data_IF_879958408580
#
_entry.id   IF_879958408580
#
_cell.length_a   1.000
_cell.length_b   1.000
_cell.length_c   1.000
_cell.angle_alpha   90.00
_cell.angle_beta   90.00
_cell.angle_gamma   90.00
#
_symmetry.space_group_name_H-M   'P 1'
#
loop_
_entity.id
_entity.type
_entity.pdbx_description
1 polymer ?
#
# COMPACT_ATOMS: atom_id res chain seq x y z
N UNK A 1 -17.09 -17.92 -2.50
CA UNK A 1 -16.27 -17.27 -3.51
C UNK A 1 -15.17 -16.47 -3.42
N UNK A 2 -14.96 -15.25 -2.61
CA UNK A 2 -13.82 -14.62 -1.81
C UNK A 2 -12.64 -15.72 -1.26
N UNK A 3 -13.37 -17.03 -0.08
CA UNK A 3 -12.40 -16.99 0.21
C UNK A 3 -11.86 -18.78 -0.93
N UNK A 4 -12.49 -19.07 -2.22
CA UNK A 4 -12.04 -20.00 -2.88
C UNK A 4 -10.78 -19.04 -3.68
N UNK A 5 -11.05 -18.41 -3.89
CA UNK A 5 -10.13 -17.36 -4.80
C UNK A 5 -8.52 -16.70 -3.82
N UNK A 6 -8.77 -16.87 -2.41
CA UNK A 6 -7.43 -16.59 -1.74
C UNK A 6 -7.25 -17.79 -1.77
N UNK A 7 -7.83 -18.76 -1.13
CA UNK A 7 -7.07 -20.66 -0.97
C UNK A 7 -6.01 -20.82 -2.34
N UNK A 8 -7.11 -20.65 -3.70
CA UNK A 8 -6.57 -20.88 -5.05
C UNK A 8 -5.07 -19.93 -4.92
N UNK A 9 -5.30 -18.88 -5.17
CA UNK A 9 -4.02 -17.81 -5.08
C UNK A 9 -2.69 -17.81 -3.85
N UNK A 10 -3.26 -18.36 -2.72
CA UNK A 10 -2.43 -18.99 -1.61
C UNK A 10 -1.77 -19.87 -2.19
N UNK A 11 -2.39 -21.16 -2.65
CA UNK A 11 -1.40 -22.44 -3.08
C UNK A 11 -1.14 -22.13 -4.83
N UNK A 12 -1.02 -21.26 -4.99
CA UNK A 12 -0.12 -20.91 -6.52
C UNK A 12 1.04 -20.28 -5.94
N UNK A 13 1.03 -19.05 -5.22
CA UNK A 13 1.74 -18.57 -4.16
C UNK A 13 3.17 -19.52 -3.66
N UNK A 14 2.37 -20.56 -3.22
CA UNK A 14 3.26 -21.51 -2.03
C UNK A 14 3.54 -22.36 -3.08
N UNK A 15 2.71 -23.12 -4.26
CA UNK A 15 3.30 -24.19 -5.32
C UNK A 15 4.95 -23.16 -5.72
N UNK A 16 4.86 -22.29 -6.23
CA UNK A 16 5.93 -21.43 -6.93
C UNK A 16 7.38 -21.38 -5.69
N UNK A 17 6.28 -20.78 -4.86
CA UNK A 17 7.63 -21.13 -3.77
C UNK A 17 8.28 -22.03 -3.49
N UNK A 18 7.36 -23.51 -3.15
CA UNK A 18 7.81 -24.66 -3.34
C UNK A 18 9.24 -25.14 -4.17
N UNK A 19 8.72 -24.58 -5.34
CA UNK A 19 9.46 -24.94 -6.64
C UNK A 19 10.66 -24.20 -6.87
N UNK A 20 10.50 -22.94 -6.40
CA UNK A 20 11.68 -22.06 -6.59
C UNK A 20 12.83 -22.82 -5.40
N UNK A 21 12.29 -22.49 -4.15
CA UNK A 21 13.54 -22.82 -2.88
C UNK A 21 13.51 -23.88 -2.80
N UNK A 22 12.60 -24.74 -2.90
CA UNK A 22 12.87 -26.46 -2.73
C UNK A 22 13.45 -26.77 -3.80
N UNK A 23 12.36 -26.82 -4.87
CA UNK A 23 12.47 -27.96 -5.93
C UNK A 23 13.66 -27.36 -6.51
N UNK A 24 14.56 -26.40 -7.06
CA UNK A 24 15.64 -26.21 -7.93
C UNK A 24 16.18 -26.93 -7.28
N UNK A 25 16.74 -26.23 -5.56
CA UNK A 25 17.67 -26.84 -5.13
C UNK A 25 18.09 -28.51 -5.03
N UNK A 26 16.79 -29.13 -5.02
CA UNK A 26 16.79 -30.13 -4.91
C UNK A 26 17.14 -31.17 -6.13
N UNK A 27 16.46 -30.65 -7.26
CA UNK A 27 16.88 -31.38 -8.15
C UNK A 27 18.53 -30.74 -8.65
N UNK A 28 18.75 -29.83 -8.42
CA UNK A 28 20.49 -29.70 -8.81
C UNK A 28 21.44 -30.14 -8.10
N UNK A 29 20.81 -30.85 -6.85
CA UNK A 29 21.80 -31.79 -6.32
C UNK A 29 21.51 -32.78 -6.73
N UNK A 30 20.39 -33.74 -6.75
CA UNK A 30 20.41 -35.23 -7.20
C UNK A 30 20.35 -35.56 -8.50
N UNK A 31 20.70 -34.71 -9.49
CA UNK A 31 20.74 -34.53 -11.39
C UNK A 31 22.36 -34.89 -11.31
N UNK A 32 22.36 -36.36 -11.54
CA UNK A 32 23.52 -37.09 -12.25
C UNK A 32 24.00 -36.82 -13.99
N UNK A 33 22.95 -36.34 -14.27
CA UNK A 33 23.02 -35.92 -15.75
C UNK A 33 22.36 -34.85 -16.81
N UNK A 34 23.04 -34.09 -17.25
CA UNK A 34 24.45 -34.02 -17.01
C UNK A 34 24.91 -33.05 -15.70
N UNK A 35 26.18 -33.55 -15.31
CA UNK A 35 26.83 -33.58 -13.75
C UNK A 35 26.55 -31.99 -13.51
N UNK A 36 25.94 -31.64 -12.36
CA UNK A 36 26.22 -29.97 -12.53
C UNK A 36 27.53 -29.75 -11.46
N UNK A 37 28.38 -28.70 -11.86
CA UNK A 37 29.90 -28.29 -11.46
C UNK A 37 29.61 -27.97 -10.14
N UNK A 38 30.10 -28.62 -8.64
CA UNK A 38 29.69 -28.09 -7.52
C UNK A 38 29.91 -27.02 -6.53
N UNK A 39 30.79 -26.01 -7.82
CA UNK A 39 30.45 -24.52 -7.57
C UNK A 39 29.10 -23.57 -7.98
N UNK A 40 28.65 -23.91 -8.91
CA UNK A 40 26.96 -24.01 -9.50
C UNK A 40 25.93 -24.55 -8.27
N UNK A 41 26.44 -25.25 -7.42
CA UNK A 41 25.27 -26.13 -6.46
C UNK A 41 25.26 -25.30 -5.43
N UNK A 42 26.69 -24.52 -5.08
CA UNK A 42 26.97 -23.85 -4.00
C UNK A 42 26.32 -22.50 -4.33
N UNK A 43 26.51 -21.94 -5.82
CA UNK A 43 25.89 -20.36 -6.30
C UNK A 43 24.44 -20.96 -5.82
N UNK A 44 23.67 -21.64 -6.79
CA UNK A 44 22.11 -21.72 -6.64
C UNK A 44 21.92 -21.46 -4.97
N UNK A 45 22.56 -22.24 -4.37
CA UNK A 45 22.25 -22.33 -2.78
C UNK A 45 22.47 -20.84 -2.08
N UNK A 46 23.73 -20.47 -1.97
CA UNK A 46 23.86 -18.89 -1.63
C UNK A 46 22.79 -17.95 -2.17
N UNK A 47 22.29 -17.98 -3.55
CA UNK A 47 21.30 -17.04 -4.49
C UNK A 47 20.33 -17.27 -3.89
N UNK A 48 19.39 -18.68 -3.96
CA UNK A 48 17.95 -18.42 -3.91
C UNK A 48 18.25 -18.64 -1.55
N UNK A 49 18.75 -19.45 -0.69
CA UNK A 49 18.98 -19.03 0.64
C UNK A 49 18.96 -17.85 0.41
N UNK A 50 20.07 -17.07 -0.12
CA UNK A 50 20.48 -15.37 0.28
C UNK A 50 18.89 -14.18 0.10
N UNK A 51 18.56 -15.03 -1.06
CA UNK A 51 17.06 -14.17 -1.11
C UNK A 51 16.45 -14.54 -0.44
N UNK A 52 15.55 -15.78 -0.06
CA UNK A 52 14.68 -15.97 0.97
C UNK A 52 15.23 -15.41 2.53
N UNK A 53 16.23 -15.00 2.89
CA UNK A 53 16.89 -14.56 4.17
C UNK A 53 16.20 -13.12 4.60
N UNK A 54 16.69 -12.50 2.82
CA UNK A 54 16.13 -10.71 2.61
C UNK A 54 14.40 -10.94 2.57
N UNK A 55 13.82 -11.88 1.81
CA UNK A 55 12.45 -11.72 1.97
C UNK A 55 11.52 -12.01 3.61
N UNK A 56 12.38 -12.88 3.99
CA UNK A 56 11.95 -13.57 5.68
C UNK A 56 12.26 -12.30 6.60
N UNK A 57 13.18 -11.77 6.29
CA UNK A 57 13.70 -10.20 7.17
C UNK A 57 12.75 -8.98 7.05
N UNK A 58 12.64 -8.91 5.51
CA UNK A 58 11.69 -7.88 5.00
C UNK A 58 10.22 -7.96 5.57
N UNK A 59 9.40 -9.34 5.13
CA UNK A 59 8.35 -9.56 5.55
C UNK A 59 7.88 -9.31 7.73
N UNK A 60 8.88 -9.79 7.91
CA UNK A 60 9.27 -9.97 9.71
C UNK A 60 9.16 -8.35 10.31
N UNK A 61 10.07 -7.39 9.23
CA UNK A 61 10.46 -5.88 9.45
C UNK A 61 9.00 -5.32 9.31
N UNK A 62 8.02 -5.70 7.81
CA UNK A 62 6.72 -5.09 8.14
C UNK A 62 5.58 -5.47 9.05
N UNK A 63 5.72 -6.97 9.74
CA UNK A 63 4.50 -6.84 10.49
C UNK A 63 5.10 -5.98 11.44
N UNK A 64 6.01 -5.66 11.66
CA UNK A 64 6.49 -4.67 12.84
C UNK A 64 5.80 -3.21 12.71
N UNK A 65 6.18 -3.20 11.58
CA UNK A 65 5.96 -1.53 10.87
C UNK A 65 4.30 -1.26 10.62
N UNK A 66 4.13 -2.25 10.25
CA UNK A 66 2.29 -1.97 10.21
C UNK A 66 1.83 -1.28 11.12
N UNK A 67 2.13 -1.32 12.92
CA UNK A 67 1.82 -0.71 13.83
C UNK A 67 1.70 0.83 13.93
N UNK A 68 2.06 1.55 13.31
CA UNK A 68 2.03 3.22 13.06
C UNK A 68 0.44 3.65 12.22
N UNK A 69 0.59 2.19 11.07
CA UNK A 69 -0.87 3.24 10.47
C UNK A 69 -2.39 2.96 10.47
N UNK A 70 -2.16 1.39 11.79
CA UNK A 70 -3.87 1.28 11.85
C UNK A 70 -4.11 2.33 12.98
N UNK A 71 -3.34 2.51 13.73
CA UNK A 71 -3.26 3.64 15.02
C UNK A 71 -3.59 5.15 14.72
N UNK A 72 -3.40 5.27 13.51
CA UNK A 72 -3.72 6.91 12.84
C UNK A 72 -4.99 6.75 11.89
N UNK A 73 -5.51 5.45 11.61
CA UNK A 73 -6.75 5.23 10.79
C UNK A 73 -7.73 5.03 12.09
N UNK A 74 -7.40 4.61 13.65
CA UNK A 74 -8.58 4.53 14.05
C UNK A 74 -9.01 5.85 15.19
N UNK A 75 -8.14 7.03 15.27
CA UNK A 75 -8.73 7.93 15.01
C UNK A 75 -9.61 8.62 14.60
N UNK A 76 -10.63 8.33 15.02
CA UNK A 76 -12.14 9.02 14.25
C UNK A 76 -11.33 10.73 13.89
N UNK A 77 -11.61 11.13 12.84
CA UNK A 77 -11.19 12.30 12.42
C UNK A 77 -11.78 13.42 13.56
N UNK A 78 -11.08 13.92 14.43
CA UNK A 78 -11.63 14.83 15.24
C UNK A 78 -12.51 15.95 14.69
N UNK A 79 -13.82 15.72 14.77
CA UNK A 79 -15.01 16.57 13.77
C UNK A 79 -15.00 17.99 13.62
N UNK A 80 -13.80 18.57 14.60
CA UNK A 80 -13.67 20.18 14.57
C UNK A 80 -12.97 20.81 13.23
N UNK A 81 -12.33 19.56 12.33
CA UNK A 81 -11.94 20.80 10.99
C UNK A 81 -12.72 20.16 10.08
N UNK A 82 -12.97 21.29 9.38
CA UNK A 82 -14.21 21.02 8.19
C UNK A 82 -13.47 20.86 6.77
N UNK A 83 -13.73 20.26 5.85
CA UNK A 83 -12.89 19.66 4.63
C UNK A 83 -14.10 20.28 3.66
N UNK A 84 -13.22 20.84 2.54
CA UNK A 84 -14.13 21.30 1.40
C UNK A 84 -13.07 21.35 -0.17
N UNK A 85 -13.73 21.11 -0.97
CA UNK A 85 -13.21 21.01 -2.02
C UNK A 85 -13.33 22.59 -2.85
N UNK A 86 -14.15 23.55 -2.68
CA UNK A 86 -14.59 24.86 -2.63
C UNK A 86 -13.50 25.72 -2.41
N UNK A 87 -13.16 26.78 -2.49
CA UNK A 87 -12.17 27.47 -2.29
C UNK A 87 -12.89 28.20 -1.04
N UNK A 88 -13.73 28.34 -0.73
CA UNK A 88 -14.42 29.36 0.40
C UNK A 88 -15.66 28.31 0.90
N UNK A 89 -15.99 29.14 2.77
CA UNK A 89 -17.13 28.13 3.23
C UNK A 89 -18.16 28.94 3.05
N UNK A 90 -19.08 28.21 2.86
CA UNK A 90 -20.22 29.18 2.68
C UNK A 90 -20.79 29.51 3.66
N UNK A 91 -20.96 30.74 3.87
CA UNK A 91 -21.84 31.57 5.25
C UNK A 91 -20.50 31.82 6.27
N UNK A 92 -18.88 31.41 6.24
CA UNK A 92 -18.33 31.85 7.35
C UNK A 92 -17.20 32.61 6.23
N UNK A 93 -16.48 33.38 6.50
CA UNK A 93 -15.32 34.38 5.62
C UNK A 93 -13.49 33.28 6.66
N UNK A 94 -12.33 33.34 5.90
CA UNK A 94 -11.44 32.59 6.06
C UNK A 94 -10.46 33.79 6.84
N UNK A 95 -10.58 34.32 8.48
CA UNK A 95 -10.11 35.65 9.03
C UNK A 95 -8.69 35.04 8.90
N UNK A 96 -8.11 33.69 8.56
CA UNK A 96 -6.43 33.66 8.51
C UNK A 96 -6.29 32.58 7.88
N UNK A 97 -5.03 32.62 6.89
CA UNK A 97 -4.41 31.57 5.92
C UNK A 97 -3.17 30.62 6.89
N UNK A 98 -3.89 29.71 7.46
CA UNK A 98 -2.23 28.83 8.09
C UNK A 98 -1.18 28.48 7.12
N UNK A 99 -1.60 28.03 5.94
CA UNK A 99 -0.52 27.44 4.67
C UNK A 99 -1.49 26.22 4.18
N UNK A 100 -0.23 25.68 3.43
CA UNK A 100 -0.95 24.47 2.66
C UNK A 100 -0.43 23.33 3.60
N UNK A 101 -1.19 21.90 4.19
CA UNK A 101 -1.65 21.09 4.62
C UNK A 101 -1.56 20.13 3.77
N UNK A 102 -0.64 18.83 3.73
CA UNK A 102 -0.60 17.81 3.01
C UNK A 102 -0.63 16.14 3.48
N UNK A 103 -1.17 15.13 3.21
CA UNK A 103 -0.97 14.14 3.77
C UNK A 103 -0.99 13.13 2.46
N UNK A 104 -0.09 12.08 2.49
CA UNK A 104 0.31 10.97 1.28
C UNK A 104 0.88 9.58 1.93
N UNK A 105 0.26 8.66 0.85
CA UNK A 105 0.85 7.87 1.41
C UNK A 105 0.70 6.14 0.12
N UNK A 106 1.59 5.42 0.07
CA UNK A 106 1.47 4.28 -0.74
C UNK A 106 1.41 3.12 -0.57
N UNK A 107 0.45 2.47 -0.77
CA UNK A 107 -0.09 1.52 -1.10
C UNK A 107 0.19 0.18 -1.80
N UNK A 108 0.72 -0.79 -1.38
CA UNK A 108 0.88 -1.91 -2.44
C UNK A 108 -0.15 -3.04 -2.49
N UNK A 109 -0.45 -3.42 -3.93
CA UNK A 109 -1.24 -4.85 -3.49
C UNK A 109 -0.68 -5.95 -3.27
N UNK A 110 -0.76 -7.28 -2.35
CA UNK A 110 0.09 -8.48 -2.31
C UNK A 110 -0.45 -9.12 -3.98
N UNK A 111 0.64 -10.24 -4.29
CA UNK A 111 0.70 -10.31 -5.46
C UNK A 111 -0.48 -11.71 -6.02
N UNK A 112 -0.84 -12.05 -4.75
CA UNK A 112 -2.08 -12.86 -5.15
C UNK A 112 -3.33 -12.32 -5.28
N UNK A 113 -3.40 -11.12 -5.24
CA UNK A 113 -4.77 -9.80 -5.24
C UNK A 113 -4.61 -9.86 -6.43
N UNK A 114 -3.14 -9.48 -6.52
CA UNK A 114 -2.82 -8.89 -8.08
C UNK A 114 -3.09 -9.73 -9.07
N UNK A 115 -3.03 -10.93 -9.10
CA UNK A 115 -3.16 -12.32 -9.91
C UNK A 115 -4.63 -12.10 -10.34
N UNK A 116 -5.40 -12.04 -8.92
CA UNK A 116 -7.15 -12.03 -9.39
C UNK A 116 -7.35 -10.53 -10.42
N UNK A 117 -6.40 -9.44 -9.94
CA UNK A 117 -6.72 -8.44 -10.73
C UNK A 117 -6.55 -8.21 -12.15
N UNK A 118 -5.49 -9.46 -12.39
CA UNK A 118 -4.93 -9.48 -14.09
C UNK A 118 -6.12 -10.01 -14.33
N UNK A 119 -6.20 -10.99 -13.91
CA UNK A 119 -7.67 -12.12 -14.15
C UNK A 119 -8.80 -11.12 -15.11
N UNK A 120 -9.44 -10.49 -13.98
CA UNK A 120 -10.31 -9.32 -14.18
C UNK A 120 -10.26 -8.55 -15.12
N UNK A 121 -8.99 -8.31 -15.76
CA UNK A 121 -8.72 -6.69 -16.57
C UNK A 121 -9.11 -7.66 -18.06
N UNK A 122 -8.46 -9.16 -17.30
CA UNK A 122 -8.73 -9.55 -19.18
C UNK A 122 -10.26 -9.84 -19.57
N UNK A 123 -10.91 -10.14 -18.18
CA UNK A 123 -12.22 -10.56 -18.65
C UNK A 123 -13.25 -9.48 -18.56
N UNK A 124 -12.44 -8.25 -18.54
CA UNK A 124 -13.64 -7.34 -18.46
C UNK A 124 -14.51 -7.02 -17.72
N UNK A 125 -13.57 -7.01 -15.85
CA UNK A 125 -14.37 -6.51 -14.77
C UNK A 125 -13.63 -5.66 -13.94
N UNK A 126 -14.59 -4.99 -12.86
CA UNK A 126 -14.01 -4.16 -12.05
C UNK A 126 -12.63 -4.90 -10.55
N UNK A 127 -12.31 -4.32 -10.69
CA UNK A 127 -10.51 -4.20 -10.41
C UNK A 127 -11.17 -4.08 -8.83
N UNK A 128 -11.94 -4.73 -8.07
CA UNK A 128 -12.24 -4.21 -6.29
C UNK A 128 -10.89 -4.32 -5.98
N UNK A 129 -9.92 -5.24 -6.07
CA UNK A 129 -8.89 -5.41 -5.01
C UNK A 129 -8.13 -3.79 -4.54
N UNK A 130 -8.11 -3.31 -6.10
CA UNK A 130 -7.68 -1.67 -6.44
C UNK A 130 -8.75 -1.06 -6.20
N UNK A 131 -9.59 -0.98 -6.06
CA UNK A 131 -10.91 -0.16 -5.48
C UNK A 131 -10.50 -0.12 -3.84
N UNK A 132 -10.71 -1.16 -3.13
CA UNK A 132 -11.02 -1.20 -1.82
C UNK A 132 -9.04 -1.24 -1.56
N UNK A 133 -8.32 -0.88 -2.04
CA UNK A 133 -6.74 -0.20 -1.51
C UNK A 133 -6.65 1.60 -1.97
N UNK A 134 -7.57 1.85 -2.98
CA UNK A 134 -7.98 3.58 -3.29
C UNK A 134 -8.48 3.62 -2.04
N UNK A 135 -9.59 3.05 -1.47
CA UNK A 135 -10.22 3.60 -0.57
C UNK A 135 -9.48 4.01 0.53
N UNK A 136 -9.12 2.97 1.24
CA UNK A 136 -7.89 3.20 2.42
C UNK A 136 -6.81 4.10 2.84
N UNK A 137 -5.92 4.18 1.17
CA UNK A 137 -5.23 5.21 0.89
C UNK A 137 -5.42 6.94 0.83
N UNK A 138 -6.77 6.65 0.35
CA UNK A 138 -7.33 7.92 0.40
C UNK A 138 -7.93 8.16 2.12
N UNK A 139 -8.29 7.22 2.94
CA UNK A 139 -8.38 7.53 4.32
C UNK A 139 -7.51 8.35 4.93
N UNK A 140 -6.47 7.12 4.77
CA UNK A 140 -4.90 7.34 5.57
C UNK A 140 -4.33 8.77 5.14
N UNK A 141 -4.56 9.08 3.91
CA UNK A 141 -4.07 10.45 3.33
C UNK A 141 -4.86 11.80 3.80
N UNK A 142 -6.17 11.54 4.12
CA UNK A 142 -6.88 12.29 4.38
C UNK A 142 -6.56 12.93 6.04
N UNK A 143 -6.45 11.49 6.52
CA UNK A 143 -6.42 11.91 8.16
C UNK A 143 -5.21 12.43 8.65
N UNK A 144 -3.89 12.43 7.54
CA UNK A 144 -2.73 12.54 7.76
C UNK A 144 -2.72 14.24 7.61
N UNK A 145 -3.53 14.40 6.35
CA UNK A 145 -3.81 16.00 6.09
C UNK A 145 -4.27 16.97 7.36
N UNK A 146 -5.45 16.03 7.71
CA UNK A 146 -6.21 16.56 9.34
C UNK A 146 -5.14 16.83 10.10
N UNK A 147 -4.37 15.66 10.66
CA UNK A 147 -3.48 16.13 11.81
C UNK A 147 -2.71 17.10 11.47
N UNK A 148 -1.91 17.84 10.37
CA UNK A 148 -1.28 18.54 10.19
C UNK A 148 -2.08 19.86 10.48
N UNK A 149 -3.53 19.96 10.02
CA UNK A 149 -4.38 21.30 9.73
C UNK A 149 -4.96 21.60 11.45
N UNK A 150 -4.29 20.05 12.40
CA UNK A 150 -5.27 20.03 13.61
C UNK A 150 -3.76 20.85 14.24
N UNK A 151 -2.78 20.61 14.35
CA UNK A 151 -1.20 21.08 14.22
C UNK A 151 -1.46 22.22 14.57
N UNK A 152 -1.24 22.90 12.90
CA UNK A 152 -2.11 24.43 13.09
C UNK A 152 -3.12 25.64 13.65
N UNK A 153 -4.10 24.66 14.43
CA UNK A 153 -4.98 24.93 14.96
C UNK A 153 -6.25 25.94 13.80
N UNK A 154 -6.43 24.49 12.70
CA UNK A 154 -7.35 25.09 11.75
C UNK A 154 -8.19 24.84 11.83
N UNK A 155 -9.46 25.59 11.40
CA UNK A 155 -11.21 25.10 11.95
C UNK A 155 -11.07 24.23 10.61
N UNK A 156 -10.97 25.17 8.93
CA UNK A 156 -11.25 24.49 7.91
C UNK A 156 -9.81 24.21 7.02
N UNK A 157 -10.28 22.90 5.99
CA UNK A 157 -9.02 22.77 4.94
C UNK A 157 -10.18 23.19 3.71
N UNK A 158 -9.70 24.19 3.08
CA UNK A 158 -10.15 24.35 1.87
C UNK A 158 -9.81 24.01 0.60
N UNK A 159 -10.16 24.00 -0.49
CA UNK A 159 -9.64 23.83 -1.78
C UNK A 159 -9.07 22.41 -2.01
N UNK A 160 -9.54 21.36 -1.35
CA UNK A 160 -8.85 19.90 -0.92
C UNK A 160 -8.83 19.85 -2.07
N UNK A 161 -7.43 18.65 -2.52
CA UNK A 161 -7.24 18.23 -3.67
C UNK A 161 -7.06 16.55 -3.33
N UNK A 162 -6.91 15.82 -4.40
CA UNK A 162 -6.26 13.97 -4.17
C UNK A 162 -5.92 14.31 -5.54
N UNK A 163 -4.29 13.28 -5.60
CA UNK A 163 -3.73 12.77 -6.57
C UNK A 163 -3.40 12.13 -6.15
N UNK A 164 -3.42 11.12 -7.58
CA UNK A 164 -2.67 9.66 -7.44
C UNK A 164 -1.90 9.24 -8.32
N UNK A 165 -0.70 8.66 -7.86
CA UNK A 165 0.98 8.78 -9.19
C UNK A 165 0.74 7.07 -9.06
N UNK A 166 1.20 6.16 -9.71
CA UNK A 166 1.86 4.89 -9.93
C UNK A 166 3.28 5.30 -9.76
N UNK A 167 3.59 4.16 -8.89
CA UNK A 167 4.93 4.52 -8.24
C UNK A 167 5.69 3.50 -8.76
N UNK A 168 5.36 2.29 -8.64
CA UNK A 168 6.09 1.11 -8.84
C UNK A 168 4.75 -0.28 -9.33
N UNK A 169 4.95 -1.22 -10.17
CA UNK A 169 4.01 -2.11 -10.66
C UNK A 169 3.24 -2.88 -9.27
N UNK A 170 1.67 -2.70 -9.17
CA UNK A 170 1.19 -2.98 -8.13
C UNK A 170 1.46 -2.33 -7.29
N UNK A 171 1.63 -1.21 -6.91
CA UNK A 171 1.92 -0.31 -5.93
C UNK A 171 1.04 1.50 -6.83
N UNK A 172 0.46 2.36 -5.58
CA UNK A 172 0.42 3.54 -5.82
C UNK A 172 0.29 4.79 -4.77
N UNK A 173 0.89 5.91 -5.00
CA UNK A 173 0.62 7.16 -4.37
C UNK A 173 -0.97 7.59 -4.29
N UNK A 174 -1.39 7.98 -2.70
CA UNK A 174 -2.01 8.68 -2.84
C UNK A 174 -1.55 10.21 -2.31
N UNK A 175 -2.21 11.24 -2.76
CA UNK A 175 -1.47 12.30 -2.03
C UNK A 175 -2.89 13.49 -1.51
N UNK A 176 -3.21 13.48 -0.35
CA UNK A 176 -4.34 14.71 -0.40
C UNK A 176 -3.79 15.82 0.09
N UNK A 177 -4.06 17.09 -0.14
CA UNK A 177 -3.37 18.21 0.23
C UNK A 177 -4.60 19.13 0.41
N UNK A 178 -4.22 20.48 0.59
CA UNK A 178 -5.24 21.93 0.63
C UNK A 178 -4.79 22.92 1.74
N UNK A 179 -5.81 24.12 2.11
CA UNK A 179 -5.39 25.10 2.22
C UNK A 179 -5.85 24.63 3.97
N UNK A 180 -4.97 24.79 4.77
CA UNK A 180 -5.84 25.42 6.03
C UNK A 180 -6.03 26.53 6.55
N UNK A 181 -7.13 26.52 7.01
CA UNK A 181 -7.72 28.15 7.27
C UNK A 181 -8.07 28.62 8.77
N UNK A 182 -8.20 28.93 9.70
CA UNK A 182 -9.25 29.60 10.56
C UNK A 182 -10.43 30.75 9.81
N UNK A 183 -11.29 30.17 10.58
CA UNK A 183 -12.89 30.73 10.50
C UNK A 183 -13.52 32.09 11.18
N UNK A 184 -13.97 33.37 10.81
CA UNK A 184 -14.39 34.19 11.60
C UNK A 184 -15.45 33.62 12.24
N UNK A 185 -15.77 33.94 13.66
CA UNK A 185 -16.99 33.72 14.34
C UNK A 185 -18.21 34.32 13.90
#
# INVERSE_FOLDING_TARGET
>A
MKAIRQIGSLAFVLGLFVTIFAGVPWHVVTTDDPPVPPWLQIAVFCLLGGILVVLVTLALEQKISKMPAEALVSAEPDGRVLLLNSAEVPGRQASEVLGVVQGHTVFAIWLGKDLSAIVRLILGGELTEYTEMMGRARTAATNRMIAQAVELGADAIINVRYMTTSVVGSAAELLAYGTAVKLSE
#
